data_IF_292173496870
#
_entry.id   IF_292173496870
#
_cell.length_a   1.000
_cell.length_b   1.000
_cell.length_c   1.000
_cell.angle_alpha   90.00
_cell.angle_beta   90.00
_cell.angle_gamma   90.00
#
_symmetry.space_group_name_H-M   'P 1'
#
loop_
_entity.id
_entity.type
_entity.pdbx_description
1 polymer ?
#
# COMPACT_ATOMS: atom_id res chain seq x y z
N UNK A 1 -10.32 13.69 8.41
CA UNK A 1 -9.87 12.48 7.77
C UNK A 1 -8.31 12.32 7.73
N UNK A 2 -8.04 11.06 8.13
CA UNK A 2 -6.50 10.72 8.14
C UNK A 2 -6.00 10.14 6.66
N UNK A 3 -5.60 10.72 5.56
CA UNK A 3 -5.49 10.28 4.54
C UNK A 3 -4.20 9.23 4.42
N UNK A 4 -3.12 9.48 5.54
CA UNK A 4 -2.31 8.05 5.57
C UNK A 4 -2.86 6.79 6.02
N UNK A 5 -3.87 6.79 6.65
CA UNK A 5 -4.05 6.33 7.69
C UNK A 5 -5.96 5.43 6.69
N UNK A 6 -6.18 5.87 5.79
CA UNK A 6 -7.36 5.70 5.10
C UNK A 6 -6.63 4.85 3.65
N UNK A 7 -5.06 5.34 3.18
CA UNK A 7 -4.33 4.71 2.40
C UNK A 7 -3.89 3.47 2.49
N UNK A 8 -3.24 3.73 4.37
CA UNK A 8 -2.92 2.04 4.83
C UNK A 8 -3.33 1.05 4.96
N UNK A 9 -5.03 1.81 4.77
CA UNK A 9 -6.17 0.35 4.36
C UNK A 9 -6.37 0.33 3.54
N UNK A 10 -6.46 0.93 2.27
CA UNK A 10 -6.87 0.21 0.83
C UNK A 10 -5.65 -0.42 0.52
N UNK A 11 -4.11 -0.24 1.32
CA UNK A 11 -3.40 -1.07 1.06
C UNK A 11 -3.82 -2.36 1.45
N UNK A 12 -3.90 -2.55 2.72
CA UNK A 12 -4.23 -3.39 3.30
C UNK A 12 -5.24 -4.44 2.54
N UNK A 13 -6.63 -4.17 2.50
CA UNK A 13 -7.75 -4.13 2.04
C UNK A 13 -6.90 -4.93 0.26
N UNK A 14 -6.71 -4.23 -0.37
CA UNK A 14 -6.75 -4.49 -1.64
C UNK A 14 -5.06 -6.26 -1.71
N UNK A 15 -4.04 -5.96 -1.02
CA UNK A 15 -2.84 -7.11 -0.57
C UNK A 15 -4.01 -8.34 -0.37
N UNK A 16 -4.89 -8.07 0.94
CA UNK A 16 -5.42 -9.08 1.61
C UNK A 16 -6.48 -9.90 0.52
N UNK A 17 -7.06 -9.15 -0.79
CA UNK A 17 -8.25 -9.50 -1.58
C UNK A 17 -7.07 -10.05 -2.58
N UNK A 18 -6.32 -10.19 -2.56
CA UNK A 18 -5.00 -10.98 -3.67
C UNK A 18 -4.49 -11.91 -3.04
N UNK A 19 -4.47 -11.86 -1.76
CA UNK A 19 -4.12 -12.93 -0.80
C UNK A 19 -2.28 -13.08 -0.95
N UNK A 20 -1.64 -11.93 -0.61
CA UNK A 20 -0.39 -11.45 -0.61
C UNK A 20 -0.34 -10.91 0.52
N UNK A 21 0.58 -11.79 0.78
CA UNK A 21 1.60 -11.20 2.45
C UNK A 21 2.13 -10.05 2.41
N UNK A 22 2.06 -9.40 3.68
CA UNK A 22 3.18 -8.20 3.68
C UNK A 22 4.27 -8.29 3.11
N UNK A 23 5.20 -9.40 3.40
CA UNK A 23 6.77 -10.09 2.99
C UNK A 23 6.43 -9.83 1.11
N UNK A 24 5.42 -10.44 0.77
CA UNK A 24 5.44 -10.57 -0.35
C UNK A 24 5.00 -9.29 -1.20
N UNK A 25 4.88 -8.41 -0.66
CA UNK A 25 4.34 -7.20 -1.45
C UNK A 25 5.81 -6.41 -1.04
N UNK A 26 6.39 -6.55 0.48
CA UNK A 26 7.44 -6.07 0.22
C UNK A 26 8.80 -6.35 -0.54
N UNK A 27 8.31 -7.67 -1.28
CA UNK A 27 9.37 -8.26 -1.93
C UNK A 27 9.06 -7.72 -3.81
N UNK A 28 7.84 -7.58 -4.19
CA UNK A 28 7.13 -7.26 -5.38
C UNK A 28 7.69 -5.59 -5.55
N UNK A 29 7.57 -4.94 -4.34
CA UNK A 29 7.88 -3.76 -4.43
C UNK A 29 8.84 -3.10 -4.57
N UNK A 30 9.79 -4.16 -4.07
CA UNK A 30 11.39 -3.94 -3.66
C UNK A 30 11.27 -2.37 -2.13
N UNK A 31 10.82 -2.84 -1.60
CA UNK A 31 10.47 -2.06 -0.22
C UNK A 31 10.74 -2.89 0.88
N UNK A 32 11.39 -2.22 2.12
CA UNK A 32 11.17 -2.85 3.36
C UNK A 32 10.06 -3.46 4.01
N UNK A 33 9.56 -4.55 4.53
CA UNK A 33 8.61 -4.85 5.38
C UNK A 33 8.38 -4.46 6.42
N UNK A 34 8.86 -3.37 7.39
CA UNK A 34 8.77 -2.71 8.13
C UNK A 34 7.84 -1.62 7.79
N UNK A 35 8.22 -1.14 6.80
CA UNK A 35 7.75 0.28 5.50
C UNK A 35 5.92 0.05 5.36
N UNK A 36 6.02 -1.28 4.29
CA UNK A 36 5.09 -1.83 4.51
C UNK A 36 3.94 -1.94 5.24
N UNK A 37 4.32 -2.47 6.29
CA UNK A 37 3.73 -1.94 8.10
C UNK A 37 3.21 -1.21 8.81
N UNK A 38 4.51 -0.14 8.54
CA UNK A 38 4.03 1.06 8.66
C UNK A 38 3.07 1.62 8.16
N UNK A 39 2.78 1.74 6.63
CA UNK A 39 2.42 2.30 5.63
C UNK A 39 0.64 2.28 5.97
N UNK A 40 0.78 0.21 6.13
CA UNK A 40 -0.83 0.12 6.59
C UNK A 40 -1.59 0.22 7.62
N UNK A 41 -0.37 0.97 8.97
CA UNK A 41 -1.09 1.43 9.82
C UNK A 41 -1.30 2.86 10.06
N UNK A 42 -0.76 3.12 9.22
CA UNK A 42 -0.89 5.38 8.76
C UNK A 42 0.28 5.85 9.68
N UNK A 43 1.33 5.26 9.53
CA UNK A 43 2.20 5.95 10.39
C UNK A 43 3.28 7.03 9.16
N UNK A 44 3.20 6.33 8.40
CA UNK A 44 3.72 7.10 7.20
C UNK A 44 3.25 7.94 6.29
N UNK A 45 3.77 9.04 6.31
CA UNK A 45 3.76 9.33 4.41
C UNK A 45 4.39 8.76 3.66
N UNK A 46 3.67 8.51 2.01
CA UNK A 46 4.13 7.93 1.07
C UNK A 46 4.32 9.06 -0.13
N UNK A 47 5.38 8.89 -1.27
CA UNK A 47 5.46 9.69 -1.80
C UNK A 47 4.55 9.12 -2.90
N UNK A 48 4.13 9.61 -4.20
CA UNK A 48 3.86 9.10 -5.65
C UNK A 48 4.46 8.08 -6.24
N UNK A 49 5.94 8.41 -6.04
CA UNK A 49 6.53 7.09 -6.65
C UNK A 49 6.30 5.81 -5.56
N UNK A 50 6.33 5.85 -4.64
CA UNK A 50 5.98 4.67 -3.74
C UNK A 50 4.58 4.15 -3.57
N UNK A 51 3.52 4.92 -3.95
CA UNK A 51 2.22 4.83 -4.25
C UNK A 51 2.19 3.89 -5.34
N UNK A 52 2.87 4.45 -6.39
CA UNK A 52 2.85 3.86 -7.85
C UNK A 52 3.27 2.23 -7.93
N UNK A 53 4.61 2.31 -7.00
CA UNK A 53 5.38 0.82 -6.74
C UNK A 53 4.34 0.01 -5.90
N UNK A 54 3.96 0.13 -5.16
CA UNK A 54 2.53 -0.71 -4.37
C UNK A 54 1.36 -0.81 -5.36
N UNK A 55 1.28 0.05 -5.68
CA UNK A 55 -0.17 -0.72 -7.31
C UNK A 55 0.27 -1.42 -7.86
N UNK A 56 1.48 -1.16 -8.72
CA UNK A 56 2.19 -1.92 -9.60
C UNK A 56 2.61 -3.29 -9.23
N UNK A 57 3.00 -3.64 -7.68
CA UNK A 57 3.47 -4.90 -7.50
C UNK A 57 2.17 -6.02 -6.88
N UNK A 58 1.13 -4.45 -6.27
CA UNK A 58 -0.24 -5.88 -6.91
C UNK A 58 -1.49 -5.74 -7.67
N UNK A 59 -0.35 -4.90 -8.87
CA UNK A 59 -1.50 -5.43 -10.38
C UNK A 59 -2.36 -4.52 -10.61
N UNK A 60 -2.81 -3.57 -9.63
CA UNK A 60 -3.78 -2.82 -9.34
C UNK A 60 -3.35 -1.58 -10.09
N UNK A 61 -4.49 -0.93 -10.53
CA UNK A 61 -4.64 0.49 -10.97
C UNK A 61 -4.71 1.50 -9.75
N UNK A 62 -3.72 2.47 -10.37
CA UNK A 62 -3.13 3.52 -9.27
C UNK A 62 -4.30 4.44 -8.77
N UNK A 63 -5.00 4.16 -9.46
CA UNK A 63 -6.29 4.65 -9.04
C UNK A 63 -7.39 4.75 -8.17
N UNK A 64 -7.26 3.34 -7.52
CA UNK A 64 -8.08 2.17 -6.80
C UNK A 64 -7.23 2.83 -5.59
N UNK A 65 -6.10 3.47 -5.44
CA UNK A 65 -5.65 3.36 -4.00
C UNK A 65 -5.31 5.11 -3.54
N UNK A 66 -6.48 5.73 -5.10
CA UNK A 66 -5.91 7.43 -4.75
C UNK A 66 -8.05 7.66 -4.45
N UNK A 67 -8.59 6.55 -4.52
CA UNK A 67 -9.80 6.61 -4.07
C UNK A 67 -10.46 6.93 -2.82
N UNK A 68 -10.37 7.89 -2.03
CA UNK A 68 -10.20 8.00 -0.71
C UNK A 68 -11.05 9.10 -0.57
N UNK A 69 -12.36 8.99 -0.20
CA UNK A 69 -13.68 9.65 0.26
C UNK A 69 -14.95 9.17 0.75
#
# INVERSE_FOLDING_TARGET
MDVKAEYGKKVRAIRNSKMVSQEKLAELAELDRTYISDIENGKRNVSIETIYKIAKALETRLIEFLNID
#
